data_IF_965275414015
#
_entry.id   IF_965275414015
#
_cell.length_a   1.000
_cell.length_b   1.000
_cell.length_c   1.000
_cell.angle_alpha   90.00
_cell.angle_beta   90.00
_cell.angle_gamma   90.00
#
_symmetry.space_group_name_H-M   'P 1'
#
loop_
_entity.id
_entity.type
_entity.pdbx_description
1 polymer ?
#
# COMPACT_ATOMS: atom_id res chain seq x y z
N UNK A 1 -10.16 -52.63 -49.87
CA UNK A 1 -9.70 -52.63 -48.18
C UNK A 1 -10.07 -51.87 -47.75
N UNK A 2 -10.43 -52.31 -46.15
CA UNK A 2 -11.17 -51.34 -45.60
C UNK A 2 -10.56 -49.89 -44.36
N UNK A 3 -11.39 -48.90 -44.99
CA UNK A 3 -11.02 -47.98 -43.59
C UNK A 3 -12.24 -47.43 -43.39
N UNK A 4 -13.63 -48.29 -41.98
CA UNK A 4 -14.61 -47.45 -41.46
C UNK A 4 -13.87 -46.40 -40.87
N UNK A 5 -14.74 -45.22 -40.90
CA UNK A 5 -14.24 -43.82 -39.81
C UNK A 5 -15.83 -43.55 -39.60
N UNK A 6 -15.95 -43.86 -37.78
CA UNK A 6 -17.11 -43.62 -37.28
C UNK A 6 -16.50 -42.19 -36.93
N UNK A 7 -17.36 -41.47 -37.00
CA UNK A 7 -17.11 -40.02 -36.91
C UNK A 7 -18.09 -39.64 -35.69
N UNK A 8 -17.64 -40.24 -34.34
CA UNK A 8 -18.20 -40.03 -33.33
C UNK A 8 -17.92 -38.62 -32.88
N UNK A 9 -18.49 -37.39 -32.79
CA UNK A 9 -18.79 -36.13 -31.66
C UNK A 9 -20.16 -35.69 -31.81
N UNK A 10 -20.81 -36.49 -30.97
CA UNK A 10 -21.50 -35.83 -30.34
C UNK A 10 -21.22 -35.26 -28.96
N UNK A 11 -21.18 -33.80 -28.77
CA UNK A 11 -20.63 -33.47 -27.58
C UNK A 11 -20.64 -31.97 -27.78
N UNK A 12 -22.14 -31.47 -27.62
CA UNK A 12 -22.53 -30.26 -27.67
C UNK A 12 -21.38 -29.27 -26.31
N UNK A 13 -21.51 -28.42 -26.57
CA UNK A 13 -20.11 -27.50 -25.84
C UNK A 13 -20.11 -26.11 -26.33
N UNK A 14 -21.22 -25.20 -26.27
CA UNK A 14 -21.32 -23.67 -26.43
C UNK A 14 -20.03 -23.15 -26.37
N UNK A 15 -19.50 -22.59 -27.34
CA UNK A 15 -19.70 -21.01 -27.40
C UNK A 15 -18.49 -20.09 -26.48
N UNK A 16 -17.12 -19.81 -27.40
CA UNK A 16 -16.55 -18.80 -26.94
C UNK A 16 -16.72 -18.15 -25.58
N UNK A 17 -15.19 -17.97 -25.15
CA UNK A 17 -14.83 -17.00 -23.69
C UNK A 17 -13.40 -16.41 -24.79
N UNK A 18 -13.81 -15.61 -25.10
CA UNK A 18 -12.73 -14.32 -25.54
C UNK A 18 -13.23 -13.32 -24.40
N UNK A 19 -13.01 -13.60 -23.26
CA UNK A 19 -12.86 -12.59 -22.53
C UNK A 19 -11.85 -11.91 -22.41
N UNK A 20 -12.38 -10.42 -22.72
CA UNK A 20 -10.88 -9.07 -23.25
C UNK A 20 -10.53 -8.54 -21.79
N UNK A 21 -9.41 -9.20 -21.68
CA UNK A 21 -8.39 -8.89 -20.13
C UNK A 21 -8.08 -6.80 -20.14
N UNK A 22 -8.85 -6.39 -21.26
CA UNK A 22 -8.71 -4.88 -21.16
C UNK A 22 -9.23 -3.84 -19.88
N UNK A 23 -10.47 -4.70 -19.34
CA UNK A 23 -11.12 -4.01 -18.15
C UNK A 23 -10.73 -3.70 -16.63
N UNK A 24 -9.70 -4.64 -16.60
CA UNK A 24 -9.44 -4.78 -15.32
C UNK A 24 -8.24 -3.73 -14.75
N UNK A 25 -7.29 -3.65 -16.04
CA UNK A 25 -6.09 -2.61 -15.82
C UNK A 25 -6.77 -0.81 -16.26
N UNK A 26 -7.62 -0.65 -16.15
CA UNK A 26 -8.40 0.37 -16.36
C UNK A 26 -8.62 1.30 -15.19
N UNK A 27 -9.57 0.39 -14.47
CA UNK A 27 -9.92 0.40 -13.02
C UNK A 27 -9.04 0.39 -12.21
N UNK A 28 -7.90 -0.17 -11.80
CA UNK A 28 -7.19 -0.34 -10.89
C UNK A 28 -6.24 1.07 -11.57
N UNK A 29 -5.96 0.94 -12.55
CA UNK A 29 -4.74 2.68 -12.79
C UNK A 29 -6.12 4.23 -12.20
N UNK A 30 -7.10 4.05 -13.12
CA UNK A 30 -8.06 5.18 -11.84
C UNK A 30 -8.33 5.16 -10.24
N UNK A 31 -8.44 3.72 -9.80
CA UNK A 31 -8.51 3.68 -8.57
C UNK A 31 -6.95 4.41 -7.67
N UNK A 32 -5.99 3.80 -8.38
CA UNK A 32 -4.11 4.25 -7.98
C UNK A 32 -3.99 5.94 -8.13
N UNK A 33 -5.18 6.11 -9.55
CA UNK A 33 -4.29 7.88 -9.54
C UNK A 33 -5.95 8.59 -8.60
N UNK A 34 -6.86 7.96 -8.28
CA UNK A 34 -7.35 8.95 -7.26
C UNK A 34 -6.90 8.43 -5.74
N UNK A 35 -6.49 7.06 -5.65
CA UNK A 35 -6.00 7.47 -3.97
C UNK A 35 -4.64 8.25 -4.26
N UNK A 36 -3.72 8.08 -5.05
CA UNK A 36 -2.70 9.33 -5.19
C UNK A 36 -2.42 10.42 -4.90
N UNK A 37 -4.26 10.61 -5.52
CA UNK A 37 -4.50 12.23 -5.37
C UNK A 37 -4.78 13.19 -4.24
N UNK A 38 -5.84 12.16 -3.66
CA UNK A 38 -6.37 11.63 -2.29
C UNK A 38 -5.35 12.07 -1.23
N UNK A 39 -4.23 11.10 -1.47
CA UNK A 39 -3.39 10.93 -0.05
C UNK A 39 -2.04 11.83 -0.28
N UNK A 40 -1.68 12.60 -1.82
CA UNK A 40 -1.05 13.94 -1.98
C UNK A 40 -1.55 14.90 -0.63
N UNK A 41 -3.20 14.97 -0.83
CA UNK A 41 -3.68 15.92 -0.08
C UNK A 41 -3.46 15.44 1.28
N UNK A 42 -3.63 14.69 1.70
CA UNK A 42 -3.42 14.28 2.84
C UNK A 42 -2.05 14.50 3.67
N UNK A 43 -1.16 14.17 2.79
CA UNK A 43 0.41 14.41 3.03
C UNK A 43 0.80 15.67 2.93
N UNK A 44 0.45 16.68 2.30
CA UNK A 44 0.02 18.35 2.30
C UNK A 44 0.07 18.55 3.78
N UNK A 45 -1.60 18.14 4.26
CA UNK A 45 -2.49 18.44 5.07
C UNK A 45 -1.28 18.45 6.38
N UNK A 46 -1.22 16.68 6.54
CA UNK A 46 -0.53 16.55 8.08
C UNK A 46 0.75 17.05 8.02
N UNK A 47 1.64 16.95 6.68
CA UNK A 47 3.20 17.77 7.10
C UNK A 47 2.86 19.04 7.91
N UNK A 48 1.89 19.79 7.26
CA UNK A 48 1.89 21.52 7.74
C UNK A 48 1.46 21.64 9.12
N UNK A 49 1.05 20.30 9.61
CA UNK A 49 0.54 20.29 11.16
C UNK A 49 1.45 19.64 12.00
N UNK A 50 2.18 19.04 11.41
CA UNK A 50 4.17 18.91 12.30
C UNK A 50 4.65 19.79 12.97
N UNK A 51 4.40 20.15 14.08
CA UNK A 51 5.26 21.07 14.53
C UNK A 51 5.83 20.94 15.92
N UNK A 52 6.35 21.63 16.23
CA UNK A 52 8.03 21.54 17.83
C UNK A 52 8.30 19.96 17.63
N UNK A 53 8.41 19.12 18.60
CA UNK A 53 8.94 18.08 18.38
C UNK A 53 9.09 17.10 17.11
N UNK A 54 7.89 17.05 16.03
CA UNK A 54 7.85 16.65 15.10
C UNK A 54 8.76 17.51 13.47
N UNK A 55 9.00 18.38 13.63
CA UNK A 55 9.36 19.08 12.57
C UNK A 55 10.23 18.92 12.05
N UNK A 56 10.89 17.81 12.60
CA UNK A 56 12.21 16.89 11.21
C UNK A 56 11.50 15.60 10.91
N UNK A 57 9.93 15.11 11.26
CA UNK A 57 9.69 14.29 10.55
C UNK A 57 8.29 14.24 9.59
N UNK A 58 7.75 13.30 9.38
CA UNK A 58 7.18 13.52 7.39
C UNK A 58 6.80 11.88 7.84
N UNK A 59 5.66 12.12 6.90
CA UNK A 59 5.01 11.05 6.33
C UNK A 59 5.34 10.72 5.12
N UNK A 60 5.88 9.18 4.90
CA UNK A 60 6.55 9.68 3.40
C UNK A 60 5.13 8.98 2.15
N UNK A 61 5.56 10.20 1.06
CA UNK A 61 4.62 10.21 0.15
C UNK A 61 4.57 8.56 -0.12
N UNK A 62 3.01 8.26 -0.54
CA UNK A 62 1.87 7.34 -1.22
C UNK A 62 2.78 6.30 -2.17
N UNK A 63 2.97 6.98 -3.39
CA UNK A 63 3.57 6.53 -4.32
C UNK A 63 4.87 6.01 -4.30
N UNK A 64 5.60 6.40 -3.22
CA UNK A 64 7.26 6.11 -2.84
C UNK A 64 7.05 3.81 -2.13
N UNK A 65 7.09 3.70 -3.49
CA UNK A 65 6.97 1.99 -2.48
C UNK A 65 8.34 1.60 -2.33
N UNK A 66 9.47 2.28 -2.50
CA UNK A 66 10.76 1.93 -2.21
C UNK A 66 10.86 2.30 0.02
N UNK A 67 10.53 3.28 0.23
CA UNK A 67 10.55 4.21 1.10
C UNK A 67 9.44 2.49 1.98
N UNK A 68 8.12 2.43 1.83
CA UNK A 68 7.06 2.10 2.58
C UNK A 68 7.40 0.46 2.60
N UNK A 69 8.27 -0.15 1.38
CA UNK A 69 8.84 -1.70 1.37
C UNK A 69 10.19 -1.32 2.80
N UNK A 70 10.75 -0.78 2.51
CA UNK A 70 11.78 -0.72 3.70
C UNK A 70 11.28 -0.40 4.88
N UNK A 71 10.22 0.61 5.38
CA UNK A 71 9.66 0.58 6.62
C UNK A 71 9.04 -0.38 6.78
N UNK A 72 8.03 -1.38 6.35
CA UNK A 72 7.62 -2.48 6.80
C UNK A 72 8.77 -3.44 7.01
N UNK A 73 9.67 -4.04 5.84
CA UNK A 73 11.00 -4.71 6.41
C UNK A 73 11.78 -4.27 7.76
N UNK A 74 11.77 -2.92 8.00
CA UNK A 74 12.09 -2.69 9.38
C UNK A 74 11.31 -2.76 10.82
N UNK A 75 9.72 -3.17 10.10
CA UNK A 75 9.21 -3.61 11.45
C UNK A 75 9.31 -4.74 12.33
N UNK A 76 10.27 -5.98 12.05
CA UNK A 76 10.81 -6.98 12.63
C UNK A 76 11.63 -6.58 13.57
N UNK A 77 12.37 -5.99 13.23
CA UNK A 77 13.96 -5.33 14.04
C UNK A 77 13.10 -4.00 15.32
N UNK A 78 11.69 -3.64 15.29
CA UNK A 78 11.40 -3.03 16.67
C UNK A 78 10.34 -3.62 17.41
N UNK A 79 9.93 -5.37 17.06
CA UNK A 79 9.25 -6.38 17.90
C UNK A 79 9.39 -6.13 19.53
N UNK A 80 8.43 -6.16 20.42
CA UNK A 80 9.24 -6.72 21.48
C UNK A 80 7.49 -7.62 22.42
N UNK A 81 6.69 -7.57 21.46
CA UNK A 81 5.57 -8.74 22.20
C UNK A 81 4.18 -9.52 20.93
N UNK A 82 4.51 -8.48 19.36
CA UNK A 82 3.44 -8.90 18.45
C UNK A 82 4.10 -9.18 17.47
N UNK A 83 3.30 -9.92 16.62
CA UNK A 83 3.75 -9.91 14.89
C UNK A 83 2.85 -9.08 13.99
N UNK A 84 3.49 -7.64 14.07
CA UNK A 84 2.75 -6.86 12.95
C UNK A 84 3.29 -7.09 11.08
N UNK A 85 3.17 -8.03 11.11
CA UNK A 85 3.11 -8.49 9.56
C UNK A 85 1.69 -9.39 9.79
N UNK A 86 1.21 -9.72 10.93
CA UNK A 86 -0.19 -10.15 10.71
C UNK A 86 -0.81 -8.66 10.62
N UNK A 87 -0.67 -7.52 11.62
CA UNK A 87 -1.86 -6.68 11.50
C UNK A 87 -1.66 -5.97 10.27
N UNK A 88 0.25 -6.19 9.46
CA UNK A 88 0.45 -5.73 8.03
C UNK A 88 1.11 -6.62 7.57
N UNK A 89 0.55 -7.35 6.76
CA UNK A 89 0.90 -8.39 5.79
C UNK A 89 1.92 -7.66 4.70
N UNK A 90 1.56 -6.70 4.16
CA UNK A 90 2.09 -5.91 2.64
C UNK A 90 2.38 -4.30 3.35
N UNK A 91 3.93 -4.18 2.46
CA UNK A 91 4.16 -2.98 2.49
C UNK A 91 2.75 -1.50 2.43
N UNK A 92 1.92 -2.29 1.30
CA UNK A 92 1.05 -1.79 0.74
C UNK A 92 -0.23 -1.63 1.86
N UNK A 93 -0.48 -2.63 2.51
CA UNK A 93 -1.63 -2.66 3.67
C UNK A 93 -1.14 -1.74 5.09
N UNK A 94 0.17 -1.26 5.21
CA UNK A 94 1.12 -0.85 6.08
C UNK A 94 1.06 0.66 5.74
N UNK A 95 0.88 1.29 4.37
CA UNK A 95 0.98 2.29 3.52
C UNK A 95 -0.41 2.97 3.50
N UNK A 96 -1.53 1.78 3.48
CA UNK A 96 -2.63 2.23 3.45
C UNK A 96 -3.31 2.71 4.62
N UNK A 97 -3.08 1.99 6.06
CA UNK A 97 -3.54 2.10 6.89
C UNK A 97 -2.61 3.62 7.60
N UNK A 98 -1.34 3.67 7.54
CA UNK A 98 -0.73 4.93 7.47
C UNK A 98 -1.46 5.98 7.56
N UNK A 99 -1.89 6.16 5.63
CA UNK A 99 -2.83 7.40 5.33
C UNK A 99 -4.07 7.25 5.69
N UNK A 100 -4.76 6.25 5.95
CA UNK A 100 -6.36 6.40 6.73
C UNK A 100 -6.29 6.54 8.04
N UNK A 101 -4.97 6.72 8.88
CA UNK A 101 -4.97 7.22 9.89
C UNK A 101 -4.47 9.09 9.92
N UNK A 102 -3.58 9.36 9.21
CA UNK A 102 -3.21 10.39 8.96
C UNK A 102 -4.60 11.22 8.20
N UNK A 103 -5.58 10.85 7.70
CA UNK A 103 -6.64 11.70 7.32
C UNK A 103 -8.10 11.31 8.50
N UNK A 104 -7.71 10.52 9.44
CA UNK A 104 -8.87 10.59 10.59
C UNK A 104 -8.04 11.38 11.08
N UNK A 105 -7.26 11.42 12.00
CA UNK A 105 -6.60 12.29 12.91
C UNK A 105 -6.49 13.73 11.92
N UNK A 106 -7.11 14.64 11.88
CA UNK A 106 -7.16 15.78 11.47
C UNK A 106 -5.81 16.90 12.23
N UNK A 107 -5.73 16.53 13.45
CA UNK A 107 -5.44 17.66 14.27
C UNK A 107 -3.58 17.06 14.89
N UNK A 108 -3.67 15.46 14.71
CA UNK A 108 -2.25 14.69 15.37
C UNK A 108 -2.45 14.75 16.61
N UNK A 109 -3.92 14.50 17.13
CA UNK A 109 -4.18 14.33 18.79
C UNK A 109 -3.40 13.05 18.91
N UNK A 110 -3.66 12.29 18.11
CA UNK A 110 -3.01 10.50 18.51
C UNK A 110 -1.70 10.55 18.08
N UNK A 111 -1.27 11.30 17.30
CA UNK A 111 -0.23 11.19 16.86
C UNK A 111 1.14 11.66 18.44
N UNK A 112 1.42 10.87 19.01
CA UNK A 112 2.48 11.04 19.47
C UNK A 112 3.51 10.30 19.42
N UNK A 113 4.81 10.69 19.15
CA UNK A 113 5.92 9.90 18.43
C UNK A 113 6.73 8.68 19.55
N UNK A 114 6.18 8.40 20.58
CA UNK A 114 6.79 7.79 21.52
C UNK A 114 5.35 6.29 21.31
N UNK A 115 4.23 6.63 20.80
CA UNK A 115 2.67 5.46 20.95
C UNK A 115 1.56 6.08 20.02
N UNK A 116 1.08 5.41 19.58
CA UNK A 116 -0.10 4.93 18.29
C UNK A 116 0.08 4.94 16.69
N UNK A 117 -0.30 5.66 16.37
CA UNK A 117 -0.75 5.18 14.82
C UNK A 117 1.12 5.77 14.32
N UNK A 118 1.65 7.27 14.66
CA UNK A 118 3.00 7.42 13.99
C UNK A 118 3.72 6.82 14.36
N UNK A 119 4.38 6.43 15.49
CA UNK A 119 5.88 5.51 15.76
C UNK A 119 5.61 4.52 14.28
N UNK A 120 4.80 3.94 13.89
CA UNK A 120 4.72 2.60 12.50
C UNK A 120 5.05 3.67 11.13
N UNK A 121 4.32 5.21 11.29
CA UNK A 121 4.01 5.72 10.64
C UNK A 121 4.63 6.76 9.58
N UNK A 122 5.48 7.55 10.80
CA UNK A 122 6.12 8.74 10.57
C UNK A 122 7.85 8.37 10.31
N UNK A 123 8.34 9.24 9.78
CA UNK A 123 10.23 8.93 10.20
C UNK A 123 10.82 9.95 10.16
N UNK A 124 11.92 10.01 10.78
CA UNK A 124 12.60 11.32 10.94
C UNK A 124 13.40 11.60 9.75
N UNK A 125 13.43 12.75 9.52
CA UNK A 125 14.47 13.07 8.19
C UNK A 125 16.08 12.03 8.19
N UNK A 126 16.29 12.17 8.93
CA UNK A 126 17.36 10.89 8.99
C UNK A 126 17.18 9.82 8.68
N UNK A 127 16.19 9.44 8.41
CA UNK A 127 16.69 7.58 7.90
C UNK A 127 16.59 8.05 6.25
N UNK A 128 16.39 9.01 5.63
CA UNK A 128 16.75 8.76 4.51
C UNK A 128 18.53 8.99 4.35
N UNK A 129 19.23 9.36 5.79
CA UNK A 129 20.45 9.89 5.02
C UNK A 129 21.27 8.37 5.23
N UNK A 130 20.34 6.92 6.46
CA UNK A 130 21.11 5.79 6.35
C UNK A 130 21.09 4.93 5.50
N UNK A 131 21.09 5.56 4.40
CA UNK A 131 20.96 4.51 2.97
C UNK A 131 22.30 4.69 2.24
N UNK A 132 23.35 6.13 2.88
CA UNK A 132 24.29 6.13 2.43
C UNK A 132 25.73 5.53 2.57
N UNK A 133 25.36 5.00 3.83
CA UNK A 133 26.88 4.21 4.57
C UNK A 133 26.46 2.37 4.47
#
# INVERSE_FOLDING_TARGET
>A
MNKKLILSLLGGGVTSLIASFTGLTLNDNISYKKKTSRFKKVNETFSKSLTGQFENYYLPSWDNDAIWKRMHDFLRDRWTHSNPYEKYPTFQSLRDYCYEMAEKDKNNGDCNGTWGWCDDCIRDRSWDNRVTQ
#
